data_IF_486599208853
#
_entry.id   IF_486599208853
#
_cell.length_a   1.000
_cell.length_b   1.000
_cell.length_c   1.000
_cell.angle_alpha   90.00
_cell.angle_beta   90.00
_cell.angle_gamma   90.00
#
_symmetry.space_group_name_H-M   'P 1'
#
loop_
_entity.id
_entity.type
_entity.pdbx_description
1 polymer ?
#
# COMPACT_ATOMS: atom_id res chain seq x y z
N UNK A 1 1.61 10.25 15.23
CA UNK A 1 0.94 9.61 14.14
C UNK A 1 2.14 8.52 13.05
N UNK A 2 3.70 8.97 12.98
CA UNK A 2 4.69 8.53 12.62
C UNK A 2 5.40 7.46 13.48
N UNK A 3 4.77 7.05 15.04
CA UNK A 3 5.29 6.29 15.80
C UNK A 3 4.71 5.32 15.61
N UNK A 4 3.83 4.38 14.74
CA UNK A 4 3.19 3.39 14.06
C UNK A 4 3.16 2.90 13.13
N UNK A 5 3.18 4.59 12.27
CA UNK A 5 3.40 4.28 10.86
C UNK A 5 4.96 3.63 10.08
N UNK A 6 6.10 4.35 10.87
CA UNK A 6 7.33 4.04 10.76
C UNK A 6 7.70 3.04 10.62
N UNK A 7 7.36 1.57 11.67
CA UNK A 7 7.64 0.43 12.16
C UNK A 7 6.89 -0.69 11.23
N UNK A 8 5.88 -0.11 10.96
CA UNK A 8 4.85 -1.38 9.92
C UNK A 8 5.73 -0.92 8.34
N UNK A 9 5.80 0.12 7.97
CA UNK A 9 6.36 0.56 6.53
C UNK A 9 7.77 -0.19 6.26
N UNK A 10 8.66 0.17 7.58
CA UNK A 10 9.71 -0.65 7.72
C UNK A 10 10.09 -2.06 7.37
N UNK A 11 8.88 -2.69 8.19
CA UNK A 11 8.80 -4.26 8.29
C UNK A 11 8.65 -5.08 6.78
N UNK A 12 7.16 -3.84 6.30
CA UNK A 12 6.92 -4.22 4.82
C UNK A 12 7.66 -4.46 3.98
N UNK A 13 8.90 -2.72 3.90
CA UNK A 13 9.86 -2.78 2.69
C UNK A 13 10.87 -3.86 3.21
N UNK A 14 11.34 -4.11 4.35
CA UNK A 14 11.65 -5.75 4.24
C UNK A 14 11.89 -7.10 4.24
N UNK A 15 10.36 -6.63 3.57
CA UNK A 15 9.90 -8.37 3.35
C UNK A 15 9.23 -9.08 4.39
N UNK A 16 9.08 -8.34 5.34
CA UNK A 16 8.30 -9.23 6.95
C UNK A 16 6.73 -9.32 7.05
N UNK A 17 6.29 -8.77 6.78
CA UNK A 17 4.32 -8.45 6.32
C UNK A 17 4.52 -7.54 5.26
N UNK A 18 3.48 -7.79 4.56
CA UNK A 18 2.50 -6.88 3.75
C UNK A 18 1.83 -5.86 4.57
N UNK A 19 1.79 -4.94 3.48
CA UNK A 19 1.26 -3.21 4.57
C UNK A 19 -0.23 -2.74 3.37
N UNK A 20 -1.58 -2.87 3.94
CA UNK A 20 -2.30 -2.18 3.73
C UNK A 20 -2.23 -0.92 3.99
N UNK A 21 -2.78 0.31 2.86
CA UNK A 21 -3.21 1.66 2.94
C UNK A 21 -4.35 1.93 3.02
N UNK A 22 -4.78 2.02 3.89
CA UNK A 22 -6.40 2.56 4.23
C UNK A 22 -6.26 3.71 4.37
N UNK A 23 -7.78 4.49 3.85
CA UNK A 23 -8.02 6.18 4.16
C UNK A 23 -8.46 5.98 5.00
N UNK A 24 -8.34 7.85 5.73
CA UNK A 24 -8.83 8.21 7.27
C UNK A 24 -10.72 7.81 7.09
N UNK A 25 -10.81 7.37 8.22
CA UNK A 25 -12.46 7.59 8.64
C UNK A 25 -12.92 6.39 8.59
N UNK A 26 -14.11 5.90 9.18
CA UNK A 26 -14.53 4.49 9.09
C UNK A 26 -15.00 3.73 7.59
N UNK A 27 -15.82 4.91 7.31
CA UNK A 27 -16.84 4.71 5.80
C UNK A 27 -15.61 4.62 4.29
N UNK A 28 -14.94 5.22 4.60
CA UNK A 28 -14.08 5.39 3.11
C UNK A 28 -12.74 3.97 3.88
N UNK A 29 -12.52 3.94 5.06
CA UNK A 29 -11.64 2.03 5.27
C UNK A 29 -12.45 1.00 4.86
N UNK A 30 -14.06 1.17 5.12
CA UNK A 30 -14.70 0.12 5.30
C UNK A 30 -14.62 -0.23 3.71
N UNK A 31 -15.16 0.68 2.87
CA UNK A 31 -15.02 0.35 1.45
C UNK A 31 -13.62 -0.03 0.88
N UNK A 32 -12.47 0.60 1.52
CA UNK A 32 -11.14 0.09 0.88
C UNK A 32 -10.94 -1.51 1.02
N UNK A 33 -11.38 -1.94 2.41
CA UNK A 33 -11.10 -2.99 3.21
C UNK A 33 -11.74 -3.95 2.01
N UNK A 34 -13.17 -4.28 1.78
CA UNK A 34 -13.70 -4.43 0.63
C UNK A 34 -13.69 -4.92 -0.51
N UNK A 35 -12.91 -4.07 -0.98
CA UNK A 35 -11.69 -3.88 -2.16
C UNK A 35 -10.22 -4.81 -1.97
N UNK A 36 -9.85 -4.38 -0.87
CA UNK A 36 -8.37 -5.45 -0.75
C UNK A 36 -8.62 -6.89 -0.06
N UNK A 37 -9.60 -7.07 0.62
CA UNK A 37 -9.71 -8.44 0.61
C UNK A 37 -8.70 -9.40 1.44
N UNK A 38 -8.29 -8.97 2.85
CA UNK A 38 -7.30 -9.25 3.34
C UNK A 38 -7.12 -10.75 3.76
N UNK A 39 -8.26 -11.49 3.63
CA UNK A 39 -8.15 -13.01 3.87
C UNK A 39 -7.99 -13.51 2.63
N UNK A 40 -7.53 -13.18 1.77
CA UNK A 40 -6.86 -13.66 0.61
C UNK A 40 -5.67 -13.76 0.51
N UNK A 41 -4.59 -14.63 -0.38
CA UNK A 41 -3.57 -14.58 -0.84
C UNK A 41 -2.91 -13.68 -1.50
N UNK A 42 -1.92 -12.78 -1.42
CA UNK A 42 -1.42 -12.04 -2.39
C UNK A 42 -0.77 -12.89 -3.44
N UNK A 43 -0.61 -11.80 -4.44
CA UNK A 43 0.37 -12.55 -5.83
C UNK A 43 1.96 -12.60 -4.86
N UNK A 44 2.85 -13.15 -5.24
CA UNK A 44 4.17 -13.46 -4.42
C UNK A 44 5.17 -12.07 -4.55
N UNK A 45 5.67 -11.70 -4.14
CA UNK A 45 6.61 -10.53 -3.76
C UNK A 45 5.58 -9.49 -3.81
N UNK A 46 4.29 -9.37 -3.27
CA UNK A 46 3.63 -7.83 -2.63
C UNK A 46 3.85 -7.52 -1.39
N UNK A 47 4.56 -6.48 -1.07
CA UNK A 47 4.76 -5.97 0.04
C UNK A 47 3.97 -4.53 0.69
N UNK A 48 3.29 -3.99 -0.60
CA UNK A 48 2.67 -2.67 -0.45
C UNK A 48 1.11 -3.14 -0.95
N UNK A 49 0.12 -2.45 -0.49
CA UNK A 49 -1.20 -2.34 -1.13
C UNK A 49 -1.86 -1.03 -0.89
N UNK A 50 -2.14 -0.52 -2.26
CA UNK A 50 -2.96 0.88 -2.21
C UNK A 50 -4.50 0.41 -2.65
N UNK A 51 -5.50 1.09 -2.27
CA UNK A 51 -6.76 1.46 -3.11
C UNK A 51 -6.66 2.60 -3.71
N UNK A 52 -7.14 2.35 -4.89
CA UNK A 52 -7.54 3.75 -5.84
C UNK A 52 -9.41 3.55 -6.03
N UNK A 53 -9.99 5.05 -6.12
CA UNK A 53 -11.06 5.16 -6.09
C UNK A 53 -11.64 5.13 -7.22
N UNK A 54 -11.15 4.03 -8.28
CA UNK A 54 -11.62 3.58 -10.00
C UNK A 54 -13.01 4.70 -10.34
N UNK A 55 -12.12 5.94 -11.13
CA UNK A 55 -13.36 6.74 -11.62
C UNK A 55 -13.74 6.04 -12.64
N UNK A 56 -13.79 4.70 -13.05
CA UNK A 56 -14.69 3.86 -14.08
C UNK A 56 -14.86 2.88 -13.47
N UNK A 57 -15.26 2.50 -12.17
CA UNK A 57 -16.23 1.39 -11.72
C UNK A 57 -16.18 1.53 -9.90
N UNK A 58 -15.74 0.10 -9.43
CA UNK A 58 -15.50 -0.44 -8.05
C UNK A 58 -13.76 0.33 -8.32
N UNK A 59 -13.42 0.35 -6.92
CA UNK A 59 -11.87 0.96 -6.14
C UNK A 59 -11.14 -0.62 -6.55
N UNK A 60 -9.90 -0.35 -7.19
CA UNK A 60 -9.04 -1.32 -7.35
C UNK A 60 -7.94 -1.29 -6.07
N UNK A 61 -7.70 -2.65 -6.00
CA UNK A 61 -6.37 -3.12 -4.93
C UNK A 61 -4.81 -2.95 -6.09
N UNK A 62 -3.77 -2.32 -5.75
CA UNK A 62 -2.92 -2.28 -6.36
C UNK A 62 -1.38 -2.90 -5.56
N UNK A 63 -0.74 -3.72 -6.10
CA UNK A 63 0.09 -4.46 -5.40
C UNK A 63 1.16 -4.25 -5.93
N UNK A 64 2.46 -3.59 -4.93
CA UNK A 64 3.21 -3.28 -5.18
C UNK A 64 4.56 -3.84 -4.52
N UNK A 65 5.77 -4.14 -4.86
CA UNK A 65 6.98 -4.51 -4.22
C UNK A 65 7.41 -3.86 -4.01
N UNK A 66 8.66 -4.10 -2.74
CA UNK A 66 9.00 -3.06 -2.05
C UNK A 66 10.18 -2.62 -3.41
N UNK A 67 10.67 -3.22 -4.13
CA UNK A 67 11.72 -3.04 -5.06
C UNK A 67 11.47 -1.44 -6.01
N UNK A 68 9.30 -1.94 -6.42
CA UNK A 68 9.37 -1.04 -7.21
C UNK A 68 8.83 0.48 -6.29
N UNK A 69 8.21 0.52 -4.99
CA UNK A 69 8.47 1.68 -4.01
C UNK A 69 10.01 2.14 -4.21
N UNK A 70 11.13 1.69 -3.81
CA UNK A 70 12.40 2.47 -4.10
C UNK A 70 12.51 2.49 -4.97
N UNK A 71 12.40 2.62 -6.22
CA UNK A 71 12.75 2.85 -7.25
C UNK A 71 12.15 4.16 -7.42
N UNK A 72 10.56 4.29 -7.06
CA UNK A 72 9.56 5.26 -7.36
C UNK A 72 10.29 5.94 -6.68
N UNK A 73 10.60 5.81 -5.17
CA UNK A 73 11.13 6.75 -4.14
C UNK A 73 12.56 7.69 -4.42
N UNK A 74 13.53 6.70 -5.05
CA UNK A 74 14.62 6.96 -5.54
C UNK A 74 14.56 7.87 -6.64
N UNK A 75 14.06 7.92 -7.79
CA UNK A 75 13.14 8.40 -9.05
C UNK A 75 12.79 9.90 -8.68
N UNK A 76 11.90 9.94 -7.26
CA UNK A 76 11.58 10.78 -7.15
C UNK A 76 12.23 12.03 -6.44
N UNK A 77 13.18 11.28 -5.43
CA UNK A 77 13.88 12.36 -4.83
C UNK A 77 15.37 12.96 -5.96
N UNK A 78 15.57 11.58 -6.54
CA UNK A 78 16.88 12.33 -8.05
C UNK A 78 16.40 13.76 -8.69
N UNK A 79 14.64 13.78 -9.14
CA UNK A 79 13.88 14.71 -9.69
C UNK A 79 13.84 15.55 -8.52
N UNK A 80 13.44 15.39 -7.46
CA UNK A 80 13.85 16.99 -6.85
C UNK A 80 14.95 17.64 -6.23
N UNK A 81 16.15 16.95 -6.07
CA UNK A 81 17.44 17.47 -5.84
C UNK A 81 17.73 17.23 -4.27
#
# INVERSE_FOLDING_TARGET
MLGTVWPALRRSLDGGAPLAVLPAGSGPADAARAVLRPDEPLEPGTDLVVVTSGSTGGGRGVLLSAAALRASATATLDRLG
#
